data_IF_699907689853
#
_entry.id   IF_699907689853
#
_cell.length_a   1.000
_cell.length_b   1.000
_cell.length_c   1.000
_cell.angle_alpha   90.00
_cell.angle_beta   90.00
_cell.angle_gamma   90.00
#
_symmetry.space_group_name_H-M   'P 1'
#
loop_
_entity.id
_entity.type
_entity.pdbx_description
1 polymer ?
#
# COMPACT_ATOMS: atom_id res chain seq x y z
N UNK A 1 -42.83 52.40 -24.97
CA UNK A 1 -41.29 51.99 -26.09
C UNK A 1 -39.91 51.71 -25.66
N UNK A 2 -39.26 50.85 -26.22
CA UNK A 2 -38.08 50.57 -25.54
C UNK A 2 -37.73 49.45 -24.45
N UNK A 3 -37.18 48.32 -25.33
CA UNK A 3 -36.88 47.33 -24.33
C UNK A 3 -35.62 47.21 -23.74
N UNK A 4 -35.88 45.84 -22.90
CA UNK A 4 -34.67 45.97 -21.88
C UNK A 4 -34.01 44.97 -22.52
N UNK A 5 -32.23 45.48 -22.90
CA UNK A 5 -31.34 45.02 -23.79
C UNK A 5 -30.75 43.88 -22.48
N UNK A 6 -30.92 42.23 -22.47
CA UNK A 6 -30.06 41.13 -21.95
C UNK A 6 -29.54 40.75 -22.81
N UNK A 7 -27.95 41.26 -22.19
CA UNK A 7 -26.57 40.59 -23.14
C UNK A 7 -26.32 39.47 -22.47
N UNK A 8 -26.46 38.42 -21.91
CA UNK A 8 -25.80 37.37 -21.62
C UNK A 8 -24.89 36.66 -22.48
N UNK A 9 -23.60 36.65 -22.73
CA UNK A 9 -22.96 35.79 -23.65
C UNK A 9 -22.45 34.88 -22.41
N UNK A 10 -23.23 33.47 -23.29
CA UNK A 10 -22.54 32.05 -22.79
C UNK A 10 -21.33 31.89 -23.35
N UNK A 11 -20.12 31.66 -22.21
CA UNK A 11 -19.22 31.68 -22.59
C UNK A 11 -19.13 29.92 -22.15
N UNK A 12 -19.84 29.15 -23.12
CA UNK A 12 -19.27 27.57 -22.89
C UNK A 12 -17.92 27.39 -23.45
N UNK A 13 -16.75 27.10 -21.57
CA UNK A 13 -15.42 26.72 -21.79
C UNK A 13 -16.06 25.00 -22.53
N UNK A 14 -15.31 24.91 -23.58
CA UNK A 14 -14.97 23.48 -24.27
C UNK A 14 -13.95 22.84 -23.65
N UNK A 15 -14.15 21.77 -22.32
CA UNK A 15 -13.02 21.51 -21.46
C UNK A 15 -12.89 20.34 -22.35
N UNK A 16 -11.45 20.21 -23.27
CA UNK A 16 -11.07 19.12 -24.06
C UNK A 16 -10.38 17.79 -23.04
N UNK A 17 -10.22 17.74 -22.24
CA UNK A 17 -9.71 16.13 -21.37
C UNK A 17 -10.07 15.97 -20.12
N UNK A 18 -10.30 14.73 -19.73
CA UNK A 18 -10.96 14.25 -18.49
C UNK A 18 -9.83 14.69 -17.39
N UNK A 19 -8.49 14.54 -17.46
CA UNK A 19 -6.94 14.12 -16.94
C UNK A 19 -7.12 15.90 -16.10
N UNK A 20 -7.82 16.99 -16.73
CA UNK A 20 -8.19 18.16 -15.90
C UNK A 20 -8.90 18.35 -14.35
N UNK A 21 -10.14 17.59 -14.30
CA UNK A 21 -10.99 17.85 -13.30
C UNK A 21 -10.21 17.04 -11.97
N UNK A 22 -9.31 15.77 -12.30
CA UNK A 22 -9.36 14.87 -10.79
C UNK A 22 -7.72 15.94 -10.29
N UNK A 23 -6.47 16.65 -11.39
CA UNK A 23 -6.03 17.50 -10.43
C UNK A 23 -6.47 18.68 -9.21
N UNK A 24 -7.87 19.20 -9.99
CA UNK A 24 -8.04 20.25 -9.39
C UNK A 24 -9.03 20.01 -7.54
N UNK A 25 -9.43 18.29 -7.35
CA UNK A 25 -10.51 18.20 -6.71
C UNK A 25 -9.75 17.11 -5.16
N UNK A 26 -8.28 16.61 -5.51
CA UNK A 26 -7.55 15.65 -4.62
C UNK A 26 -6.44 16.20 -4.25
N UNK A 27 -5.80 16.66 -5.05
CA UNK A 27 -4.40 17.22 -4.25
C UNK A 27 -3.84 17.94 -3.04
N UNK A 28 -3.91 17.26 -2.11
CA UNK A 28 -3.83 18.57 -1.17
C UNK A 28 -2.07 18.57 -0.90
N UNK A 29 -1.57 19.18 -1.45
CA UNK A 29 -0.50 19.81 -1.95
C UNK A 29 -0.83 21.09 -1.55
N UNK A 30 -0.57 22.26 -0.53
CA UNK A 30 -1.10 23.95 -0.66
C UNK A 30 0.34 24.25 -1.50
N UNK A 31 0.00 24.31 -3.01
CA UNK A 31 0.79 25.22 -3.59
C UNK A 31 0.19 26.68 -3.91
N UNK A 32 0.70 27.56 -2.85
CA UNK A 32 -0.20 29.16 -3.32
C UNK A 32 0.81 30.02 -4.40
N UNK A 33 0.20 29.68 -5.57
CA UNK A 33 0.41 30.43 -6.22
C UNK A 33 -0.60 31.90 -6.19
N UNK A 34 0.60 32.92 -6.04
CA UNK A 34 -0.27 34.52 -5.58
C UNK A 34 -0.05 34.46 -7.39
N UNK A 35 -1.65 35.28 -7.71
CA UNK A 35 -1.78 36.33 -8.95
C UNK A 35 -3.43 37.14 -8.51
N UNK A 36 -2.90 38.22 -8.71
CA UNK A 36 -3.87 39.36 -8.22
C UNK A 36 -4.88 39.71 -8.35
N UNK A 37 -5.95 40.35 -7.45
CA UNK A 37 -6.77 41.53 -7.58
C UNK A 37 -8.29 41.16 -8.15
N UNK A 38 -8.99 41.37 -7.76
CA UNK A 38 -10.38 42.19 -7.74
C UNK A 38 -11.23 41.61 -6.67
N UNK A 39 -11.86 43.28 -6.40
CA UNK A 39 -12.46 43.19 -4.48
C UNK A 39 -13.77 43.06 -4.99
N UNK A 40 -14.59 42.43 -3.90
CA UNK A 40 -15.49 43.28 -3.02
C UNK A 40 -15.94 42.85 -1.60
N UNK A 41 -16.38 43.49 -0.80
CA UNK A 41 -16.50 44.03 0.72
C UNK A 41 -17.75 42.70 1.19
N UNK A 42 -17.40 41.89 2.21
CA UNK A 42 -18.09 41.21 3.14
C UNK A 42 -17.27 41.16 4.05
N UNK A 43 -17.96 41.82 5.73
CA UNK A 43 -17.39 41.66 6.91
C UNK A 43 -18.15 40.85 7.49
N UNK A 44 -17.37 39.56 8.59
CA UNK A 44 -17.71 39.26 9.54
C UNK A 44 -16.89 39.65 10.84
N UNK A 45 -17.39 39.64 11.91
CA UNK A 45 -16.90 39.86 13.32
C UNK A 45 -15.98 39.01 13.97
N UNK A 46 -15.03 39.17 14.39
CA UNK A 46 -14.14 39.09 14.71
C UNK A 46 -14.18 39.36 16.50
N UNK A 47 -14.73 37.88 17.59
CA UNK A 47 -14.10 38.04 19.13
C UNK A 47 -13.07 38.61 19.87
N UNK A 48 -12.17 38.43 18.94
CA UNK A 48 -10.45 38.61 19.16
C UNK A 48 -10.50 39.76 19.79
N UNK A 49 -10.71 40.89 19.27
CA UNK A 49 -10.72 42.28 19.28
C UNK A 49 -10.91 42.75 21.18
N UNK A 50 -12.06 41.74 21.70
CA UNK A 50 -12.06 42.11 23.15
C UNK A 50 -10.85 41.53 23.73
N UNK A 51 -9.94 40.33 23.52
CA UNK A 51 -9.11 39.84 24.19
C UNK A 51 -8.08 40.95 24.18
N UNK A 52 -7.53 41.40 22.98
CA UNK A 52 -6.75 42.88 22.87
C UNK A 52 -6.75 43.84 23.65
N UNK A 53 -8.29 44.57 23.80
CA UNK A 53 -8.77 45.11 24.80
C UNK A 53 -8.64 45.33 26.06
N UNK A 54 -8.48 44.18 26.73
CA UNK A 54 -8.33 43.89 28.14
C UNK A 54 -6.92 43.66 28.34
N UNK A 55 -5.84 43.11 27.45
CA UNK A 55 -4.64 42.83 27.70
C UNK A 55 -4.04 44.64 27.64
N UNK A 56 -4.85 45.46 26.55
CA UNK A 56 -4.14 46.85 26.33
C UNK A 56 -4.53 47.91 27.81
N UNK A 57 -5.64 47.29 28.23
CA UNK A 57 -6.06 48.65 29.08
C UNK A 57 -5.64 48.62 30.62
N UNK A 58 -4.70 47.10 31.19
CA UNK A 58 -4.36 47.13 31.85
C UNK A 58 -2.93 48.14 31.70
N UNK A 59 -2.04 47.95 30.31
CA UNK A 59 -1.19 47.96 30.04
C UNK A 59 -1.04 49.81 29.65
N UNK A 60 -2.13 50.64 30.12
CA UNK A 60 -2.06 52.04 30.45
C UNK A 60 -2.72 52.34 31.62
N UNK A 61 -2.63 51.54 32.62
CA UNK A 61 -3.23 52.65 33.76
C UNK A 61 -2.40 52.02 35.20
N UNK A 62 -0.87 52.96 34.46
CA UNK A 62 -0.62 53.72 36.05
C UNK A 62 0.77 54.33 35.73
N UNK A 63 1.13 55.33 36.49
CA UNK A 63 1.49 56.89 36.31
C UNK A 63 3.15 56.32 36.55
N UNK A 64 4.14 56.91 36.00
CA UNK A 64 5.36 57.40 36.51
C UNK A 64 6.77 57.52 35.93
N UNK A 65 6.51 55.88 34.95
CA UNK A 65 8.11 56.13 34.82
C UNK A 65 8.34 55.92 32.49
N UNK A 66 7.16 56.55 32.13
CA UNK A 66 7.00 56.18 30.50
C UNK A 66 7.67 56.31 29.95
N UNK A 67 9.46 57.04 29.90
CA UNK A 67 10.48 56.96 28.68
C UNK A 67 11.37 56.20 28.65
N UNK A 68 11.60 55.22 30.27
CA UNK A 68 12.49 54.11 30.25
C UNK A 68 12.17 52.77 29.73
N UNK A 69 10.28 52.74 29.41
CA UNK A 69 9.90 51.32 29.65
C UNK A 69 9.94 51.24 27.62
N UNK A 70 9.89 52.57 27.18
CA UNK A 70 9.38 52.40 25.85
C UNK A 70 11.00 52.26 25.31
N UNK A 71 11.94 52.54 25.52
CA UNK A 71 13.16 52.20 24.78
C UNK A 71 13.40 50.80 25.16
N UNK A 72 13.32 49.69 26.21
CA UNK A 72 12.78 48.61 26.59
C UNK A 72 12.31 48.16 25.91
N UNK A 73 11.15 48.04 25.33
CA UNK A 73 10.21 47.64 24.24
C UNK A 73 10.64 47.69 23.37
N UNK A 74 11.44 48.70 22.64
CA UNK A 74 11.55 48.83 21.09
C UNK A 74 12.83 48.09 21.15
N UNK A 75 13.46 47.95 22.26
CA UNK A 75 14.79 46.82 22.31
C UNK A 75 14.37 45.39 21.68
N UNK A 76 13.76 45.26 23.15
CA UNK A 76 12.25 43.73 22.98
C UNK A 76 12.66 43.14 21.86
N UNK A 77 11.53 44.57 20.89
CA UNK A 77 11.13 44.00 19.67
C UNK A 77 11.77 44.28 18.23
N UNK A 78 13.52 44.85 18.50
CA UNK A 78 13.96 44.88 17.36
C UNK A 78 14.72 43.68 17.12
N UNK A 79 15.07 42.74 18.92
CA UNK A 79 15.95 41.77 19.16
C UNK A 79 14.91 40.49 18.65
N UNK A 80 13.58 40.51 18.75
CA UNK A 80 12.76 39.58 18.79
C UNK A 80 12.68 39.73 16.78
N UNK A 81 12.58 40.53 16.41
CA UNK A 81 12.64 40.70 15.19
C UNK A 81 13.64 39.94 14.10
N UNK A 82 15.16 40.80 15.11
CA UNK A 82 16.52 40.19 14.20
C UNK A 82 16.62 38.85 14.23
N UNK A 83 16.05 37.76 15.90
CA UNK A 83 15.87 36.47 15.87
C UNK A 83 15.09 36.15 15.08
N UNK A 84 14.16 36.38 14.90
CA UNK A 84 13.28 35.82 13.91
C UNK A 84 13.49 35.69 12.33
N UNK A 85 14.02 36.79 12.19
CA UNK A 85 14.70 36.77 10.92
C UNK A 85 15.75 36.00 10.34
N UNK A 86 16.56 35.93 11.90
CA UNK A 86 18.21 35.29 11.21
C UNK A 86 17.74 33.84 11.32
N UNK A 87 16.92 33.15 12.04
CA UNK A 87 15.95 31.99 12.13
C UNK A 87 15.84 31.36 10.78
N UNK A 88 14.99 32.57 10.19
CA UNK A 88 13.91 31.94 8.94
C UNK A 88 15.21 31.85 7.82
N UNK A 89 15.99 32.66 7.95
CA UNK A 89 16.91 32.92 6.95
C UNK A 89 18.17 31.43 6.79
N UNK A 90 18.36 31.10 8.06
CA UNK A 90 19.03 29.65 8.01
C UNK A 90 18.63 28.71 7.68
N UNK A 91 17.36 28.35 8.40
CA UNK A 91 16.63 27.47 7.59
C UNK A 91 16.25 27.53 5.97
N UNK A 92 15.91 28.66 5.64
CA UNK A 92 15.38 28.37 3.82
C UNK A 92 17.09 28.33 2.91
N UNK A 93 17.90 28.43 3.68
CA UNK A 93 19.36 28.00 3.08
C UNK A 93 19.59 26.80 2.94
N UNK A 94 19.34 26.03 3.95
CA UNK A 94 19.76 24.66 4.20
C UNK A 94 18.20 23.91 2.56
N UNK A 95 17.16 23.78 2.59
CA UNK A 95 16.54 23.77 2.00
C UNK A 95 16.62 23.90 0.91
N UNK A 96 17.37 25.18 0.35
CA UNK A 96 18.09 25.74 -1.31
C UNK A 96 19.06 25.09 -1.40
N UNK A 97 20.15 24.35 -0.50
CA UNK A 97 20.95 23.80 -1.04
C UNK A 97 20.81 22.62 -0.94
N UNK A 98 19.91 22.17 -0.25
CA UNK A 98 19.42 20.00 -0.91
C UNK A 98 19.13 20.53 -2.14
N UNK A 99 17.75 21.15 -2.55
CA UNK A 99 17.43 21.43 -3.55
C UNK A 99 18.40 21.51 -4.67
N UNK A 100 19.68 22.27 -4.95
CA UNK A 100 20.49 22.33 -5.57
C UNK A 100 21.21 21.36 -5.43
N UNK A 101 21.79 20.28 -4.84
CA UNK A 101 22.52 19.25 -4.56
C UNK A 101 21.84 18.16 -5.44
N UNK A 102 20.18 18.36 -5.29
CA UNK A 102 19.36 17.29 -6.28
C UNK A 102 19.49 17.80 -7.78
N UNK A 103 19.21 19.18 -7.91
CA UNK A 103 19.63 19.94 -9.36
C UNK A 103 20.51 19.07 -10.15
N UNK A 104 21.69 18.95 -9.22
CA UNK A 104 23.06 18.81 -9.41
C UNK A 104 23.22 16.93 -10.14
N UNK A 105 22.23 16.24 -9.75
CA UNK A 105 22.14 14.61 -9.60
C UNK A 105 22.90 14.31 -8.94
N UNK A 106 23.59 14.43 -7.69
CA UNK A 106 24.07 14.23 -6.37
C UNK A 106 22.76 13.76 -5.22
N UNK A 107 22.38 12.72 -5.57
CA UNK A 107 21.11 12.34 -4.64
C UNK A 107 21.73 11.93 -3.31
N UNK A 108 23.20 11.02 -3.65
CA UNK A 108 23.32 10.66 -1.98
C UNK A 108 24.04 11.44 -1.37
N UNK A 109 25.16 12.32 -2.33
CA UNK A 109 25.14 13.81 -1.15
C UNK A 109 24.42 14.42 -0.52
N UNK A 110 23.01 14.91 -1.20
CA UNK A 110 21.99 15.83 -0.40
C UNK A 110 21.22 14.69 0.48
N UNK A 111 21.29 13.43 0.36
CA UNK A 111 20.72 12.52 1.20
C UNK A 111 21.81 12.43 2.89
N UNK A 112 22.34 12.48 2.56
CA UNK A 112 23.66 12.60 3.93
C UNK A 112 23.62 13.85 4.50
N UNK A 113 23.34 14.99 3.50
CA UNK A 113 22.68 16.40 4.01
C UNK A 113 21.52 16.23 4.42
N UNK A 114 20.82 16.44 3.78
CA UNK A 114 19.46 15.97 4.59
C UNK A 114 19.51 15.34 6.08
N UNK A 115 19.75 13.77 6.25
CA UNK A 115 19.82 13.35 7.10
C UNK A 115 20.30 13.97 8.40
N UNK A 116 21.81 14.65 8.39
CA UNK A 116 22.53 15.38 9.20
C UNK A 116 21.49 16.51 9.80
N UNK A 117 20.73 17.37 8.88
CA UNK A 117 19.76 18.60 8.88
C UNK A 117 18.74 17.82 9.95
N UNK A 118 17.96 16.93 9.62
CA UNK A 118 16.61 16.36 10.22
C UNK A 118 17.35 15.51 11.60
N UNK A 119 18.32 14.67 12.06
CA UNK A 119 18.99 14.54 13.14
C UNK A 119 18.62 16.26 14.19
N UNK A 120 19.05 17.17 13.70
CA UNK A 120 19.06 18.30 14.63
C UNK A 120 17.59 18.63 14.14
N UNK A 121 16.86 17.62 13.35
CA UNK A 121 15.34 18.99 13.60
C UNK A 121 14.68 17.64 12.40
N UNK A 122 13.93 16.88 13.54
CA UNK A 122 13.06 15.72 12.61
C UNK A 122 11.30 16.31 12.60
N UNK A 123 11.43 17.82 12.93
CA UNK A 123 10.09 18.00 12.54
C UNK A 123 9.71 18.65 10.99
N UNK A 124 10.97 19.07 10.26
CA UNK A 124 10.82 20.04 9.26
C UNK A 124 10.31 19.06 7.95
N UNK A 125 9.07 19.57 7.59
CA UNK A 125 8.21 19.04 6.92
C UNK A 125 9.10 18.72 5.35
N UNK A 126 9.53 20.04 5.19
CA UNK A 126 10.06 20.46 3.81
C UNK A 126 11.47 19.55 3.29
N UNK A 127 12.25 19.55 4.39
CA UNK A 127 12.97 18.91 3.92
C UNK A 127 13.11 17.72 3.92
N UNK A 128 11.97 16.52 5.14
CA UNK A 128 11.60 15.63 4.54
C UNK A 128 10.74 15.04 3.21
N UNK A 129 10.35 16.16 2.67
CA UNK A 129 10.03 16.00 1.08
C UNK A 129 11.27 15.84 0.11
N UNK A 130 12.00 16.89 0.65
CA UNK A 130 13.36 16.91 -0.29
C UNK A 130 14.27 15.40 0.13
N UNK A 131 13.85 14.89 0.92
CA UNK A 131 14.94 13.36 1.61
C UNK A 131 13.62 12.10 0.59
N UNK A 132 12.24 12.42 0.30
CA UNK A 132 11.56 11.66 -0.45
C UNK A 132 11.92 11.78 -1.74
N UNK A 133 12.26 12.70 -2.17
CA UNK A 133 12.53 12.89 -3.49
C UNK A 133 13.78 12.52 -3.52
N UNK A 134 14.58 12.68 -3.21
CA UNK A 134 16.04 12.05 -3.54
C UNK A 134 16.28 10.64 -2.91
N UNK A 135 15.37 10.09 -2.22
CA UNK A 135 15.10 9.10 -2.30
C UNK A 135 15.07 8.37 -3.26
N UNK A 136 14.12 8.35 -4.33
CA UNK A 136 13.18 7.59 -5.10
C UNK A 136 14.13 8.19 -6.04
N UNK A 137 14.55 9.36 -6.56
CA UNK A 137 15.75 9.70 -7.51
C UNK A 137 16.81 8.45 -7.43
N UNK A 138 17.08 8.21 -6.12
CA UNK A 138 18.49 7.70 -6.27
C UNK A 138 18.11 6.09 -6.67
N UNK A 139 17.05 5.44 -5.73
CA UNK A 139 16.30 4.35 -6.18
C UNK A 139 16.56 4.15 -7.70
N UNK A 140 15.38 4.82 -8.18
CA UNK A 140 15.42 4.71 -9.53
C UNK A 140 16.78 4.62 -10.36
N UNK A 141 17.12 5.38 -10.13
CA UNK A 141 18.96 5.39 -11.10
C UNK A 141 19.53 4.36 -11.02
N UNK A 142 19.50 4.06 -9.86
CA UNK A 142 20.18 2.68 -9.33
C UNK A 142 20.39 1.59 -9.89
N UNK A 143 18.62 1.57 -11.10
CA UNK A 143 18.44 0.04 -11.87
C UNK A 143 17.05 -0.01 -11.10
N UNK A 144 16.48 -0.19 -10.17
CA UNK A 144 15.47 -0.47 -9.62
C UNK A 144 14.51 -0.91 -10.41
N UNK A 145 14.16 0.17 -10.92
CA UNK A 145 13.16 0.43 -11.97
C UNK A 145 13.51 -0.95 -13.23
N UNK A 146 14.18 -1.27 -13.63
CA UNK A 146 14.92 -2.06 -14.85
C UNK A 146 14.55 -3.18 -14.01
N UNK A 147 14.85 -3.90 -13.11
CA UNK A 147 14.90 -5.26 -12.42
C UNK A 147 13.47 -5.34 -12.40
N UNK A 148 12.82 -4.60 -11.85
CA UNK A 148 10.90 -5.00 -11.95
C UNK A 148 10.62 -5.22 -13.71
N UNK A 149 11.23 -4.76 -15.02
CA UNK A 149 10.48 -4.98 -15.70
C UNK A 149 11.43 -6.12 -16.41
N UNK A 150 13.11 -6.59 -16.18
CA UNK A 150 13.32 -7.97 -16.09
C UNK A 150 12.42 -9.16 -15.53
N UNK A 151 11.72 -8.68 -14.64
CA UNK A 151 11.06 -9.64 -13.57
C UNK A 151 12.25 -10.04 -12.46
N UNK A 152 12.74 -9.29 -12.11
CA UNK A 152 13.90 -10.14 -11.31
C UNK A 152 13.71 -9.00 -9.72
N UNK A 153 12.20 -9.81 -9.54
CA UNK A 153 11.71 -9.15 -7.98
C UNK A 153 12.58 -9.16 -7.23
N UNK A 154 13.17 -10.45 -7.03
CA UNK A 154 14.30 -10.81 -5.68
C UNK A 154 15.21 -9.84 -5.50
N UNK A 155 15.85 -9.60 -6.84
CA UNK A 155 16.91 -8.74 -6.73
C UNK A 155 16.71 -7.26 -6.16
N UNK A 156 15.36 -6.28 -7.00
CA UNK A 156 14.55 -5.49 -6.69
C UNK A 156 14.08 -5.31 -5.13
N UNK A 157 13.77 -6.21 -4.63
CA UNK A 157 13.50 -6.50 -2.98
C UNK A 157 14.58 -6.39 -2.30
N UNK A 158 15.43 -6.90 -2.44
CA UNK A 158 17.22 -7.07 -1.81
C UNK A 158 17.88 -5.83 -1.53
N UNK A 159 17.62 -5.36 -3.16
CA UNK A 159 18.27 -3.69 -2.98
C UNK A 159 17.34 -2.82 -2.31
N UNK A 160 15.84 -2.88 -2.14
CA UNK A 160 15.04 -2.03 -1.23
C UNK A 160 15.60 -2.79 0.53
N UNK A 161 15.77 -3.99 0.85
CA UNK A 161 15.90 -4.45 1.86
C UNK A 161 17.39 -3.54 2.72
N UNK A 162 18.69 -3.56 1.27
CA UNK A 162 19.75 -3.42 2.24
C UNK A 162 19.95 -1.58 2.01
N UNK A 163 19.25 -1.04 1.46
CA UNK A 163 18.65 0.46 1.75
C UNK A 163 18.04 0.96 2.77
N UNK A 164 16.99 -0.23 3.47
CA UNK A 164 16.73 -0.11 4.86
C UNK A 164 17.56 -0.41 6.14
N UNK A 165 18.25 -0.89 5.58
CA UNK A 165 19.24 -1.77 6.98
C UNK A 165 20.58 -0.83 6.87
N UNK A 166 20.83 0.06 5.96
CA UNK A 166 21.73 1.53 6.13
C UNK A 166 20.92 2.33 6.69
N UNK A 167 19.88 2.91 6.63
CA UNK A 167 19.10 3.90 6.95
C UNK A 167 17.86 3.48 8.00
N UNK A 168 18.02 3.27 9.04
CA UNK A 168 16.98 2.52 10.01
C UNK A 168 16.01 3.91 10.66
N UNK A 169 17.20 4.84 10.95
CA UNK A 169 17.14 6.26 11.78
C UNK A 169 16.14 6.52 11.49
N UNK A 170 15.34 7.00 10.16
CA UNK A 170 14.47 7.83 9.81
C UNK A 170 13.38 7.24 9.12
N UNK A 171 12.06 7.16 9.79
CA UNK A 171 10.98 6.91 9.98
C UNK A 171 9.89 6.82 7.90
N UNK A 172 9.78 8.41 7.54
CA UNK A 172 10.20 8.64 6.46
C UNK A 172 10.41 7.77 5.33
N UNK A 173 11.87 7.75 5.40
CA UNK A 173 12.56 6.98 4.46
C UNK A 173 12.41 5.32 4.56
N UNK A 174 12.14 4.88 5.51
CA UNK A 174 11.33 3.81 5.74
C UNK A 174 10.15 3.57 5.23
N UNK A 175 8.97 4.73 5.44
CA UNK A 175 7.65 4.45 4.73
C UNK A 175 7.51 4.39 2.82
N UNK A 176 8.77 5.55 2.84
CA UNK A 176 9.46 5.25 1.34
C UNK A 176 9.33 4.10 0.41
N UNK A 177 10.27 3.80 1.15
CA UNK A 177 11.00 2.42 0.45
C UNK A 177 9.83 0.66 0.77
N UNK A 178 8.92 1.28 2.16
CA UNK A 178 7.50 0.23 2.03
C UNK A 178 7.14 0.50 0.65
N UNK A 179 6.51 1.95 0.36
CA UNK A 179 6.22 1.88 -0.77
C UNK A 179 6.45 1.71 -1.80
N UNK A 180 7.61 1.65 -2.08
CA UNK A 180 8.43 1.13 -3.54
C UNK A 180 8.18 -0.23 -3.58
N UNK A 181 8.89 -0.94 -2.43
CA UNK A 181 8.12 -2.59 -2.35
C UNK A 181 6.68 -3.00 -2.79
N UNK A 182 5.80 -2.48 -1.57
CA UNK A 182 4.65 -2.70 -2.00
C UNK A 182 3.97 -2.82 -4.01
N UNK A 183 4.59 -1.39 -4.60
CA UNK A 183 4.73 -1.37 -6.45
C UNK A 183 5.57 -2.60 -7.01
N UNK A 184 6.53 -3.12 -6.43
CA UNK A 184 6.86 -3.82 -6.59
C UNK A 184 6.03 -5.35 -6.48
N UNK A 185 5.71 -5.58 -5.41
CA UNK A 185 4.25 -6.68 -4.84
C UNK A 185 2.94 -6.90 -6.09
N UNK A 186 3.42 -5.45 -6.63
CA UNK A 186 1.87 -5.46 -7.57
C UNK A 186 2.41 -5.99 -8.80
N UNK A 187 3.07 -5.42 -9.01
CA UNK A 187 4.25 -5.47 -10.61
C UNK A 187 4.29 -7.38 -10.78
N UNK A 188 5.09 -7.83 -9.69
CA UNK A 188 5.26 -9.42 -9.23
C UNK A 188 3.57 -10.36 -9.18
N UNK A 189 3.22 -9.67 -8.75
CA UNK A 189 1.59 -10.22 -8.96
C UNK A 189 1.10 -10.31 -10.40
N UNK A 190 1.46 -9.38 -11.20
CA UNK A 190 0.94 -9.33 -12.00
C UNK A 190 1.72 -9.78 -13.37
N UNK A 191 3.16 -9.88 -13.22
CA UNK A 191 4.14 -10.74 -14.20
C UNK A 191 4.04 -12.05 -13.74
N UNK A 192 3.73 -12.29 -12.46
CA UNK A 192 3.32 -14.32 -12.61
C UNK A 192 2.11 -14.91 -13.14
N UNK A 193 1.62 -13.44 -13.45
CA UNK A 193 0.32 -14.13 -14.22
C UNK A 193 0.24 -13.38 -15.52
N UNK A 194 0.48 -14.34 -16.19
CA UNK A 194 0.26 -13.98 -18.27
C UNK A 194 -1.54 -13.89 -17.94
N UNK A 195 -1.51 -12.61 -19.26
CA UNK A 195 -2.69 -12.09 -19.36
C UNK A 195 -4.10 -12.92 -19.85
N UNK A 196 -5.05 -13.33 -19.06
CA UNK A 196 -5.65 -14.62 -18.97
C UNK A 196 -5.77 -15.84 -17.79
N UNK A 197 -4.93 -15.53 -16.66
CA UNK A 197 -4.31 -16.64 -16.12
C UNK A 197 -6.15 -16.34 -15.20
N UNK A 198 -6.61 -17.73 -14.88
CA UNK A 198 -7.95 -17.66 -13.98
C UNK A 198 -7.29 -17.21 -12.44
N UNK A 199 -8.37 -16.60 -11.84
CA UNK A 199 -8.31 -16.38 -10.40
C UNK A 199 -8.52 -17.94 -9.54
N UNK A 200 -6.66 -18.35 -9.06
CA UNK A 200 -6.55 -19.43 -7.94
C UNK A 200 -7.66 -19.00 -6.76
N UNK A 201 -9.02 -19.80 -6.65
CA UNK A 201 -9.19 -19.81 -5.23
C UNK A 201 -8.47 -20.82 -3.86
N UNK A 202 -8.44 -20.00 -2.68
CA UNK A 202 -7.77 -20.02 -1.78
C UNK A 202 -5.74 -19.86 -2.24
N UNK A 203 -5.87 -19.04 -2.93
CA UNK A 203 -4.41 -18.87 -2.54
C UNK A 203 -4.44 -17.37 -3.33
N UNK A 204 -5.13 -16.69 -4.21
CA UNK A 204 -5.12 -15.12 -4.83
C UNK A 204 -5.23 -14.68 -3.78
N UNK A 205 -6.51 -14.67 -3.18
CA UNK A 205 -7.37 -14.13 -2.12
C UNK A 205 -6.71 -13.48 -1.20
N UNK A 206 -5.55 -13.86 -0.12
CA UNK A 206 -5.00 -13.29 0.76
C UNK A 206 -4.10 -12.29 0.04
N UNK A 207 -3.68 -12.29 -0.70
CA UNK A 207 -2.13 -11.51 -1.73
C UNK A 207 -3.02 -10.74 -2.17
N UNK A 208 -4.55 -10.66 -2.67
CA UNK A 208 -5.21 -9.66 -3.39
C UNK A 208 -5.42 -8.94 -2.12
N UNK A 209 -5.95 -9.25 -1.46
CA UNK A 209 -6.86 -8.80 -0.12
C UNK A 209 -5.40 -7.70 0.61
N UNK A 210 -4.47 -8.33 0.76
CA UNK A 210 -3.48 -7.74 1.57
C UNK A 210 -2.66 -6.40 0.69
N UNK A 211 -2.68 -6.76 -0.87
CA UNK A 211 -2.28 -5.61 -1.73
C UNK A 211 -3.14 -4.38 -1.58
N UNK A 212 -4.63 -4.42 -1.94
CA UNK A 212 -5.60 -3.70 -1.85
C UNK A 212 -5.68 -2.94 -0.42
N UNK A 213 -5.74 -3.94 0.99
CA UNK A 213 -5.62 -3.69 2.10
C UNK A 213 -4.99 -2.44 2.23
N UNK A 214 -3.55 -2.73 1.96
CA UNK A 214 -2.67 -1.82 2.11
C UNK A 214 -2.96 -0.27 0.75
N UNK A 215 -3.41 -0.64 0.10
CA UNK A 215 -3.97 1.08 -1.01
C UNK A 215 -4.82 1.75 -0.36
N UNK A 216 -5.80 0.93 0.18
CA UNK A 216 -6.95 1.91 1.01
C UNK A 216 -6.10 2.52 2.32
N UNK A 217 -5.21 2.08 3.13
CA UNK A 217 -4.62 2.55 4.05
C UNK A 217 -3.67 4.15 3.77
N UNK A 218 -2.77 3.43 2.77
CA UNK A 218 -1.71 4.57 1.80
C UNK A 218 -1.81 5.28 0.84
N UNK A 219 -3.37 5.37 0.47
CA UNK A 219 -3.72 5.74 -1.07
C UNK A 219 -3.14 7.24 -1.02
N UNK A 220 -3.15 8.20 -0.47
CA UNK A 220 -2.68 9.64 -0.78
C UNK A 220 -1.24 9.32 -1.31
N UNK A 221 -0.29 8.41 -0.36
CA UNK A 221 1.23 8.47 0.16
C UNK A 221 1.59 7.67 -1.12
N UNK A 222 1.09 6.74 -1.45
CA UNK A 222 1.17 5.73 -2.95
C UNK A 222 1.11 6.70 -4.49
N UNK A 223 -0.14 7.41 -3.92
CA UNK A 223 -0.23 8.45 -5.37
C UNK A 223 0.88 9.39 -5.31
N UNK A 224 1.25 10.04 -4.29
CA UNK A 224 2.25 11.20 -4.41
C UNK A 224 3.24 10.34 -4.89
N UNK A 225 3.88 8.94 -4.32
CA UNK A 225 4.82 8.36 -4.77
C UNK A 225 5.03 7.77 -6.49
N UNK A 226 3.45 7.33 -6.92
CA UNK A 226 3.25 7.46 -8.75
C UNK A 226 3.53 8.58 -9.23
N UNK A 227 3.11 9.86 -8.40
CA UNK A 227 3.32 11.22 -9.59
C UNK A 227 4.82 11.25 -9.39
N UNK A 228 5.51 11.00 -8.52
CA UNK A 228 7.25 11.28 -8.20
C UNK A 228 7.82 10.68 -9.57
N UNK A 229 7.53 8.98 -9.10
CA UNK A 229 7.87 7.93 -10.28
C UNK A 229 7.69 8.96 -11.69
N UNK A 230 6.33 9.17 -12.04
CA UNK A 230 6.40 9.80 -13.19
C UNK A 230 6.85 11.35 -13.96
N UNK A 231 7.28 11.86 -12.86
CA UNK A 231 8.68 13.15 -13.05
C UNK A 231 9.31 12.34 -13.51
N UNK A 232 10.20 11.37 -13.28
CA UNK A 232 11.13 10.33 -13.65
C UNK A 232 10.95 10.08 -14.87
N UNK A 233 12.39 10.23 -16.25
CA UNK A 233 11.91 9.46 -17.21
C UNK A 233 12.08 8.01 -16.92
N UNK A 234 11.41 7.00 -16.26
CA UNK A 234 11.69 6.00 -15.59
C UNK A 234 10.71 5.15 -16.69
N UNK A 235 11.28 3.35 -16.45
CA UNK A 235 10.84 2.41 -17.31
C UNK A 235 9.55 1.87 -16.57
N UNK A 236 8.99 2.39 -15.71
CA UNK A 236 8.00 2.02 -14.39
C UNK A 236 7.06 3.31 -15.17
N UNK A 237 6.08 3.59 -16.20
CA UNK A 237 4.83 4.36 -15.74
C UNK A 237 3.57 4.03 -14.83
N UNK A 238 3.37 5.33 -14.11
CA UNK A 238 2.61 5.31 -13.18
C UNK A 238 0.92 4.49 -13.82
N UNK A 239 0.74 4.94 -15.10
CA UNK A 239 -0.68 4.26 -15.47
C UNK A 239 -0.58 2.71 -15.49
N UNK A 240 0.64 2.36 -15.34
CA UNK A 240 0.37 0.69 -15.87
C UNK A 240 0.21 0.41 -14.27
N UNK A 241 0.76 0.69 -13.39
CA UNK A 241 0.45 0.63 -11.57
C UNK A 241 -1.32 0.68 -11.85
N UNK A 242 -1.42 1.89 -12.27
CA UNK A 242 -3.03 2.39 -11.59
C UNK A 242 -4.20 0.83 -12.53
N UNK A 243 -3.98 0.91 -13.40
CA UNK A 243 -4.76 -0.07 -14.50
C UNK A 243 -4.49 -2.00 -13.89
N UNK A 244 -3.10 -1.95 -13.41
CA UNK A 244 -3.25 -3.48 -11.95
C UNK A 244 -4.01 -3.27 -10.68
N UNK A 245 -4.27 -2.12 -10.75
CA UNK A 245 -5.12 -1.66 -9.48
C UNK A 245 -6.41 -1.57 -9.54
N UNK A 246 -6.87 -1.04 -10.55
CA UNK A 246 -8.25 -1.15 -11.32
C UNK A 246 -8.69 -2.66 -11.87
N UNK A 247 -7.57 -3.36 -12.09
CA UNK A 247 -8.12 -4.56 -12.60
C UNK A 247 -8.04 -5.37 -10.89
N UNK A 248 -7.17 -5.43 -10.19
CA UNK A 248 -7.34 -5.54 -8.66
C UNK A 248 -8.37 -5.67 -8.18
N UNK A 249 -9.18 -4.79 -8.56
CA UNK A 249 -10.40 -4.34 -7.40
C UNK A 249 -11.78 -4.48 -8.52
N UNK A 250 -11.68 -4.43 -9.49
CA UNK A 250 -12.85 -5.61 -10.11
C UNK A 250 -12.57 -6.99 -10.37
N UNK A 251 -11.50 -7.17 -10.22
CA UNK A 251 -11.39 -9.15 -9.53
C UNK A 251 -12.05 -9.46 -8.16
N UNK A 252 -11.87 -8.22 -7.44
CA UNK A 252 -12.20 -8.62 -5.43
C UNK A 252 -13.87 -8.19 -5.86
N UNK A 253 -14.23 -7.26 -6.55
CA UNK A 253 -15.61 -6.73 -6.63
C UNK A 253 -16.62 -8.08 -7.10
N UNK A 254 -16.27 -8.44 -8.35
CA UNK A 254 -16.70 -9.50 -8.96
C UNK A 254 -16.68 -11.13 -8.31
N UNK A 255 -15.60 -11.57 -8.01
CA UNK A 255 -15.44 -12.97 -7.43
C UNK A 255 -15.33 -13.02 -5.75
N UNK A 256 -14.95 -11.72 -5.35
CA UNK A 256 -14.61 -12.25 -3.20
C UNK A 256 -15.82 -12.62 -2.81
N UNK A 257 -17.16 -11.78 -3.23
CA UNK A 257 -18.81 -12.14 -2.27
C UNK A 257 -18.80 -14.40 -3.45
N UNK A 258 -18.55 -14.34 -4.26
CA UNK A 258 -19.15 -15.54 -4.78
C UNK A 258 -18.23 -16.16 -4.40
N UNK A 259 -16.79 -16.79 -3.66
CA UNK A 259 -16.00 -17.11 -3.84
C UNK A 259 -16.11 -17.51 -2.30
N UNK A 260 -16.29 -16.81 -1.34
CA UNK A 260 -16.49 -16.74 -0.14
C UNK A 260 -18.04 -17.57 0.24
N UNK A 261 -19.14 -17.61 -0.32
CA UNK A 261 -19.99 -17.86 -0.59
C UNK A 261 -19.60 -19.48 -0.96
N UNK A 262 -19.19 -19.80 -1.68
CA UNK A 262 -18.54 -21.02 -1.99
C UNK A 262 -17.76 -21.61 -1.01
N UNK A 263 -16.87 -20.88 -0.51
CA UNK A 263 -16.25 -21.86 0.47
C UNK A 263 -17.15 -22.63 1.75
N UNK A 264 -17.97 -21.35 2.39
CA UNK A 264 -18.79 -21.24 3.26
C UNK A 264 -19.85 -22.79 2.60
N UNK A 265 -20.25 -23.00 1.72
CA UNK A 265 -20.91 -23.97 1.08
C UNK A 265 -20.17 -25.55 1.02
N UNK A 266 -18.81 -25.52 0.92
CA UNK A 266 -17.61 -26.73 1.18
C UNK A 266 -18.18 -26.73 2.99
N UNK A 267 -17.52 -25.86 3.69
CA UNK A 267 -17.57 -25.48 4.67
C UNK A 267 -18.81 -26.80 5.39
N UNK A 268 -20.00 -26.47 5.39
CA UNK A 268 -21.36 -26.98 5.56
C UNK A 268 -21.25 -28.38 4.81
N UNK A 269 -20.97 -28.50 3.53
CA UNK A 269 -21.04 -30.07 2.96
C UNK A 269 -19.99 -31.09 3.76
N UNK A 270 -18.94 -30.39 3.94
CA UNK A 270 -18.01 -30.87 4.67
C UNK A 270 -18.70 -31.72 5.99
N UNK A 271 -19.07 -30.77 6.79
CA UNK A 271 -20.07 -30.58 8.56
C UNK A 271 -21.09 -31.45 8.18
N UNK A 272 -22.28 -31.73 6.87
CA UNK A 272 -23.12 -32.23 7.56
C UNK A 272 -22.84 -33.78 6.37
N UNK A 273 -21.86 -33.93 6.57
CA UNK A 273 -21.06 -35.48 5.89
C UNK A 273 -21.42 -36.23 4.44
N UNK A 274 -21.58 -35.01 3.37
CA UNK A 274 -22.15 -35.05 1.95
C UNK A 274 -21.28 -35.06 1.27
N UNK A 275 -20.05 -36.04 0.62
CA UNK A 275 -19.23 -35.44 0.02
C UNK A 275 -19.37 -35.85 -1.51
N UNK A 276 -20.55 -36.61 -1.52
CA UNK A 276 -21.03 -37.02 -2.78
C UNK A 276 -21.67 -35.60 -3.53
N UNK A 277 -22.48 -34.86 -2.66
CA UNK A 277 -23.04 -33.60 -3.42
C UNK A 277 -21.99 -32.54 -3.80
N UNK A 278 -20.93 -32.74 -2.77
CA UNK A 278 -20.26 -31.35 -3.10
C UNK A 278 -19.51 -31.65 -4.14
N UNK A 279 -18.89 -33.01 -5.00
CA UNK A 279 -18.54 -32.68 -6.54
C UNK A 279 -19.51 -32.16 -7.46
N UNK A 280 -21.04 -32.35 -7.17
CA UNK A 280 -21.86 -31.82 -8.40
C UNK A 280 -21.92 -30.27 -8.01
N UNK A 281 -21.91 -29.95 -7.03
CA UNK A 281 -21.24 -28.36 -6.63
C UNK A 281 -20.35 -27.46 -7.16
N UNK A 282 -19.01 -28.80 -6.64
CA UNK A 282 -17.79 -28.14 -7.51
C UNK A 282 -18.02 -28.05 -9.32
N UNK A 283 -18.62 -28.71 -9.61
CA UNK A 283 -18.53 -28.72 -10.71
C UNK A 283 -19.61 -27.99 -11.35
N UNK A 284 -20.81 -27.62 -11.31
CA UNK A 284 -22.11 -26.62 -11.04
C UNK A 284 -21.08 -25.28 -11.19
N UNK A 285 -20.06 -25.15 -9.92
CA UNK A 285 -19.28 -23.68 -9.82
C UNK A 285 -18.39 -23.74 -10.90
N UNK A 286 -17.40 -24.59 -10.80
CA UNK A 286 -16.62 -24.55 -12.26
C UNK A 286 -17.32 -24.24 -13.60
N UNK A 287 -18.67 -24.65 -14.42
CA UNK A 287 -19.62 -24.20 -14.89
C UNK A 287 -19.94 -22.51 -15.40
N UNK A 288 -20.17 -21.67 -14.19
CA UNK A 288 -20.60 -20.51 -13.70
C UNK A 288 -20.01 -19.78 -13.72
N UNK A 289 -18.21 -19.84 -13.42
CA UNK A 289 -17.49 -18.98 -12.85
C UNK A 289 -16.32 -20.01 -13.75
N UNK A 290 -15.93 -19.74 -14.56
CA UNK A 290 -14.91 -20.39 -15.76
C UNK A 290 -13.03 -19.83 -15.64
N UNK A 291 -13.75 -18.23 -14.80
CA UNK A 291 -12.44 -17.23 -14.87
C UNK A 291 -12.04 -17.90 -12.70
N UNK A 292 -12.24 -18.41 -12.51
CA UNK A 292 -12.06 -19.46 -11.31
C UNK A 292 -11.22 -20.43 -11.45
N UNK A 293 -10.00 -20.78 -11.19
CA UNK A 293 -8.98 -21.29 -10.71
C UNK A 293 -8.91 -22.43 -9.39
N UNK A 294 -7.71 -23.53 -9.55
CA UNK A 294 -7.88 -24.17 -8.49
C UNK A 294 -9.24 -25.30 -7.92
N UNK A 295 -9.69 -25.04 -8.53
CA UNK A 295 -10.75 -26.06 -8.43
C UNK A 295 -10.41 -27.83 -8.79
N UNK A 296 -9.66 -28.04 -9.50
CA UNK A 296 -8.79 -29.09 -9.59
C UNK A 296 -8.39 -29.94 -8.81
N UNK A 297 -7.61 -28.94 -8.30
CA UNK A 297 -6.94 -29.44 -6.70
C UNK A 297 -8.14 -29.80 -5.52
N UNK A 298 -9.35 -29.22 -5.78
CA UNK A 298 -10.63 -29.72 -4.68
C UNK A 298 -11.23 -30.44 -5.07
N UNK A 299 -10.88 -31.03 -6.49
CA UNK A 299 -11.91 -32.28 -6.66
C UNK A 299 -10.79 -33.38 -6.45
N UNK A 300 -9.55 -32.89 -6.48
CA UNK A 300 -8.43 -34.53 -6.38
C UNK A 300 -8.77 -34.41 -5.17
N UNK A 301 -8.97 -33.39 -3.66
CA UNK A 301 -8.65 -33.23 -2.30
C UNK A 301 -9.89 -33.89 -1.78
N UNK A 302 -11.26 -33.62 -2.54
CA UNK A 302 -12.31 -34.41 -2.85
C UNK A 302 -12.40 -35.88 -2.83
N UNK A 303 -11.68 -36.72 -3.76
CA UNK A 303 -11.49 -37.88 -3.89
C UNK A 303 -10.59 -38.25 -3.07
N UNK A 304 -9.65 -37.54 -2.72
CA UNK A 304 -8.81 -38.27 -1.53
C UNK A 304 -9.40 -38.28 -0.39
N UNK A 305 -9.96 -37.67 -0.02
CA UNK A 305 -10.90 -37.30 0.91
C UNK A 305 -11.75 -38.60 1.15
N UNK A 306 -12.60 -38.39 0.00
CA UNK A 306 -13.76 -39.82 -0.07
C UNK A 306 -12.55 -41.18 0.46
N UNK A 307 -11.88 -41.82 -0.56
CA UNK A 307 -10.97 -42.81 -0.53
C UNK A 307 -10.63 -42.95 1.24
N UNK A 308 -9.91 -41.74 1.86
CA UNK A 308 -9.97 -41.69 3.45
C UNK A 308 -10.81 -42.29 4.15
N UNK A 309 -12.26 -41.88 3.87
CA UNK A 309 -13.25 -42.01 4.26
C UNK A 309 -13.90 -43.40 4.69
N UNK A 310 -13.53 -44.40 3.47
CA UNK A 310 -13.93 -45.43 2.95
C UNK A 310 -12.90 -46.52 3.97
N UNK A 311 -12.07 -45.82 3.82
CA UNK A 311 -10.89 -46.99 4.54
C UNK A 311 -10.86 -46.98 6.20
N UNK A 312 -11.43 -45.80 6.45
CA UNK A 312 -11.66 -45.63 8.14
C UNK A 312 -12.86 -46.71 7.84
N UNK A 313 -13.93 -46.38 7.54
CA UNK A 313 -15.35 -46.99 7.90
C UNK A 313 -15.41 -48.26 7.11
N UNK A 314 -14.62 -49.35 6.91
CA UNK A 314 -14.41 -50.64 6.33
C UNK A 314 -13.95 -51.15 6.99
N UNK A 315 -13.29 -50.51 8.48
CA UNK A 315 -12.39 -51.64 9.23
C UNK A 315 -11.05 -52.28 8.81
N UNK A 316 -10.66 -51.87 7.28
CA UNK A 316 -9.51 -52.22 7.16
C UNK A 316 -8.33 -51.55 7.23
N UNK A 317 -8.49 -50.47 8.30
CA UNK A 317 -7.32 -49.60 9.10
C UNK A 317 -6.27 -50.60 9.69
N UNK A 318 -5.26 -50.86 9.20
CA UNK A 318 -4.04 -51.38 9.88
C UNK A 318 -3.78 -51.10 11.21
N UNK A 319 -3.25 -51.91 12.47
CA UNK A 319 -2.80 -51.03 13.63
C UNK A 319 -2.04 -50.25 13.31
N UNK A 320 -0.72 -49.94 12.67
CA UNK A 320 -0.05 -49.19 12.13
C UNK A 320 0.04 -48.44 10.84
N UNK A 321 -0.36 -47.19 10.51
CA UNK A 321 -1.19 -47.48 9.53
C UNK A 321 -0.76 -45.21 8.96
N UNK A 322 0.35 -44.94 8.83
CA UNK A 322 0.62 -43.58 8.96
C UNK A 322 -0.65 -43.73 7.63
N UNK A 323 -0.84 -42.24 7.34
CA UNK A 323 -1.23 -41.60 6.44
C UNK A 323 -0.93 -42.21 5.33
N UNK A 324 -1.38 -43.31 4.07
CA UNK A 324 -0.75 -43.16 2.84
C UNK A 324 -0.04 -42.04 2.19
N UNK A 325 1.23 -42.10 2.21
CA UNK A 325 2.32 -41.24 1.15
C UNK A 325 1.06 -40.40 -0.17
N UNK A 326 0.69 -41.19 -0.32
CA UNK A 326 -0.07 -40.85 -2.40
C UNK A 326 -1.33 -40.38 -1.57
N UNK A 327 -1.80 -40.10 -0.38
CA UNK A 327 -2.88 -38.82 0.18
C UNK A 327 -2.02 -37.97 0.61
N UNK A 328 -2.34 -36.46 -0.71
CA UNK A 328 -1.85 -35.15 -0.19
C UNK A 328 -3.05 -34.65 -0.44
N UNK A 329 -3.54 -33.87 0.45
CA UNK A 329 -4.31 -32.31 0.34
C UNK A 329 -3.58 -31.00 0.30
N UNK A 330 -4.55 -30.34 -0.51
CA UNK A 330 -3.55 -29.45 -0.90
C UNK A 330 -4.51 -27.86 -0.42
N UNK A 331 -5.63 -27.78 -0.14
CA UNK A 331 -6.84 -27.16 -0.01
C UNK A 331 -6.95 -26.87 1.60
N UNK A 332 -7.08 -25.82 2.06
CA UNK A 332 -7.41 -25.85 3.51
C UNK A 332 -8.52 -26.29 3.97
N UNK A 333 -9.60 -26.00 3.67
CA UNK A 333 -11.17 -27.08 4.00
C UNK A 333 -10.71 -28.42 4.38
N UNK A 334 -10.22 -29.38 3.53
CA UNK A 334 -9.91 -30.43 3.51
C UNK A 334 -8.96 -31.10 4.30
N UNK A 335 -7.50 -30.10 4.59
CA UNK A 335 -6.38 -30.29 5.63
C UNK A 335 -7.33 -30.41 6.84
N UNK A 336 -8.43 -28.99 6.93
CA UNK A 336 -8.76 -29.14 8.66
C UNK A 336 -9.87 -30.08 8.94
N UNK A 337 -10.55 -31.00 7.72
CA UNK A 337 -11.36 -31.62 7.77
C UNK A 337 -10.63 -33.14 8.14
N UNK A 338 -10.16 -33.19 7.65
CA UNK A 338 -9.15 -34.52 7.52
C UNK A 338 -8.48 -34.56 9.43
N UNK A 339 -7.90 -33.23 9.54
CA UNK A 339 -7.02 -33.01 11.03
C UNK A 339 -8.79 -33.92 11.85
N UNK A 340 -9.52 -33.10 12.30
CA UNK A 340 -10.78 -33.35 13.08
C UNK A 340 -11.13 -35.16 12.85
N UNK A 341 -11.11 -35.33 11.56
CA UNK A 341 -11.46 -37.06 11.56
C UNK A 341 -10.69 -37.98 12.08
N UNK A 342 -9.31 -37.54 12.04
CA UNK A 342 -8.48 -38.34 12.54
C UNK A 342 -8.86 -37.91 14.28
N UNK A 343 -8.97 -37.32 14.65
CA UNK A 343 -9.09 -36.87 15.94
C UNK A 343 -10.18 -37.21 16.42
N UNK A 344 -11.11 -37.85 15.88
CA UNK A 344 -12.50 -38.21 16.87
C UNK A 344 -12.14 -39.89 17.33
N UNK A 345 -10.99 -40.28 16.48
CA UNK A 345 -10.82 -41.85 16.91
C UNK A 345 -9.46 -41.66 17.78
N UNK A 346 -9.35 -42.61 18.72
CA UNK A 346 -8.09 -42.60 19.29
C UNK A 346 -6.81 -43.32 18.92
N UNK A 347 -7.67 -44.32 18.35
CA UNK A 347 -6.66 -45.38 17.10
C UNK A 347 -6.07 -44.89 16.16
N UNK A 348 -6.35 -43.66 15.85
CA UNK A 348 -5.82 -42.54 14.45
C UNK A 348 -5.08 -41.86 15.00
N UNK A 349 -3.79 -42.05 15.89
CA UNK A 349 -3.04 -40.65 16.31
C UNK A 349 -1.78 -40.53 15.91
N UNK A 350 -1.30 -41.67 15.49
CA UNK A 350 -0.23 -42.54 14.85
C UNK A 350 -0.40 -41.42 13.07
N UNK A 351 -1.44 -41.79 12.86
CA UNK A 351 -2.08 -41.59 11.04
C UNK A 351 -2.17 -40.14 11.53
N UNK A 352 -2.64 -39.08 12.76
CA UNK A 352 -2.70 -37.61 13.02
C UNK A 352 -1.20 -37.44 12.61
N UNK A 353 -0.31 -37.90 13.46
CA UNK A 353 1.33 -37.44 13.88
C UNK A 353 2.13 -37.62 12.47
N UNK A 354 1.70 -38.51 11.93
CA UNK A 354 2.43 -38.59 10.07
C UNK A 354 1.79 -37.70 9.41
N UNK A 355 0.40 -37.45 9.44
CA UNK A 355 -0.46 -36.08 8.79
C UNK A 355 -0.01 -34.56 8.85
N UNK A 356 0.22 -34.18 10.22
CA UNK A 356 0.52 -33.22 10.62
C UNK A 356 2.50 -33.22 10.52
N UNK A 357 2.97 -33.95 10.46
CA UNK A 357 4.44 -33.82 9.87
C UNK A 357 4.47 -33.70 8.47
N UNK A 358 3.14 -34.22 7.26
CA UNK A 358 3.80 -34.30 6.45
C UNK A 358 2.91 -32.74 5.72
N UNK A 359 1.79 -32.43 6.76
CA UNK A 359 1.72 -30.50 6.49
C UNK A 359 2.67 -30.01 6.49
N UNK A 360 3.33 -29.78 7.72
CA UNK A 360 4.55 -29.60 7.75
C UNK A 360 6.07 -29.32 6.37
N UNK A 361 5.48 -30.41 5.78
CA UNK A 361 7.07 -30.88 4.82
C UNK A 361 6.47 -29.66 3.37
N UNK A 362 4.77 -30.24 3.19
CA UNK A 362 4.16 -29.73 2.01
C UNK A 362 3.92 -28.32 2.42
N UNK A 363 4.01 -27.35 3.18
CA UNK A 363 3.82 -26.34 3.65
C UNK A 363 5.46 -25.51 2.81
N UNK A 364 6.30 -26.56 3.70
CA UNK A 364 7.88 -26.29 3.34
C UNK A 364 8.08 -26.47 2.00
N UNK A 365 7.79 -27.53 1.31
CA UNK A 365 7.85 -27.71 -0.14
C UNK A 365 7.38 -26.67 -0.94
N UNK A 366 6.31 -25.93 -0.92
CA UNK A 366 5.27 -25.17 -1.26
C UNK A 366 6.11 -23.94 -1.68
N UNK A 367 6.53 -23.29 -0.21
CA UNK A 367 7.79 -22.31 0.03
C UNK A 367 8.67 -22.58 -0.57
N UNK A 368 9.21 -23.60 -0.38
CA UNK A 368 10.62 -23.79 -1.23
C UNK A 368 10.54 -24.02 -2.89
N UNK A 369 9.59 -24.61 -3.53
CA UNK A 369 9.18 -24.28 -4.91
C UNK A 369 9.24 -22.82 -5.43
N UNK A 370 8.64 -22.01 -4.50
CA UNK A 370 8.11 -20.55 -4.84
C UNK A 370 9.53 -19.89 -4.69
N UNK A 371 10.44 -20.68 -3.99
CA UNK A 371 11.76 -19.95 -3.84
C UNK A 371 12.63 -20.64 -4.93
N UNK A 372 12.43 -21.93 -5.54
CA UNK A 372 13.17 -22.25 -6.34
C UNK A 372 13.09 -22.32 -8.02
N UNK A 373 11.74 -21.99 -8.32
CA UNK A 373 11.35 -21.24 -9.14
C UNK A 373 12.02 -19.89 -9.96
N UNK A 374 12.17 -19.01 -8.83
CA UNK A 374 12.77 -18.04 -9.02
C UNK A 374 14.47 -18.20 -9.09
N UNK A 375 14.74 -19.57 -8.56
CA UNK A 375 16.18 -19.57 -8.91
C UNK A 375 16.54 -20.66 -10.32
N UNK A 376 15.55 -20.90 -11.08
CA UNK A 376 15.76 -22.13 -12.45
C UNK A 376 15.49 -20.78 -13.99
N UNK A 377 14.72 -19.73 -13.36
CA UNK A 377 14.86 -18.69 -14.66
C UNK A 377 16.11 -17.75 -14.58
N UNK A 378 17.35 -17.91 -13.67
CA UNK A 378 18.82 -17.21 -13.85
C UNK A 378 19.75 -18.15 -14.07
N UNK A 379 18.97 -18.96 -15.13
CA UNK A 379 20.22 -19.69 -16.09
C UNK A 379 19.95 -19.75 -17.26
#
# INVERSE_FOLDING_TARGET
>A
MNAMKSDNKDKTVYISSPLSFLNLLFCGCKSQRIRPGDGKKRRPGRPWLSFFKTILAEFWGNSGDAYKHRRWLLISLTLLVMTATGWITVFKSSEHKAMNLMEQGKCRECLAYVENVLRENPRNKNLCKIETEAIVKDILHHGWAQQLKHGHFSEARKFLEDMTKQNSDLPERLKTVRLLNWIAEIEEYFFERSPGTPIVIFQDEIRTESLLTQWDREKNDIRCLLNQIGKENTELPPDRIYRCLERLQAQKRLYSGVIQDFKTTIDKMLDTDRPSALMLTINEFKRKFPAIGGLEALNEDLANYMRLREKINSEQWPEDPGVPDNLCFQTEPFVARVDTLLSTRKELRHARSTFRNNKNHTISLAKLRLSSESSKENN
#
